data_IF_979815189421
#
_entry.id   IF_979815189421
#
_cell.length_a   1.000
_cell.length_b   1.000
_cell.length_c   1.000
_cell.angle_alpha   90.00
_cell.angle_beta   90.00
_cell.angle_gamma   90.00
#
_symmetry.space_group_name_H-M   'P 1'
#
loop_
_entity.id
_entity.type
_entity.pdbx_description
1 polymer ?
#
# COMPACT_ATOMS: atom_id res chain seq x y z
N UNK A 1 -23.61 -1.94 -8.50
CA UNK A 1 -22.30 -2.58 -8.01
C UNK A 1 -22.58 -3.06 -6.52
N UNK A 2 -22.10 -4.34 -6.66
CA UNK A 2 -21.95 -5.41 -6.11
C UNK A 2 -21.28 -5.03 -4.78
N UNK A 3 -21.50 -5.00 -3.44
CA UNK A 3 -20.80 -4.78 -2.53
C UNK A 3 -20.47 -5.94 -2.32
N UNK A 4 -18.54 -5.40 -2.64
CA UNK A 4 -17.27 -6.67 -2.14
C UNK A 4 -16.13 -5.92 -1.42
N UNK A 5 -16.00 -6.75 -0.26
CA UNK A 5 -14.42 -6.49 0.12
C UNK A 5 -13.29 -7.80 -0.29
N UNK A 6 -12.81 -7.07 -1.14
CA UNK A 6 -11.46 -7.88 -1.33
C UNK A 6 -10.17 -7.92 -0.05
N UNK A 7 -9.80 -8.87 -0.39
CA UNK A 7 -8.41 -9.14 0.68
C UNK A 7 -7.70 -9.94 -0.40
N UNK A 8 -5.89 -9.39 0.11
CA UNK A 8 -4.94 -10.09 -0.48
C UNK A 8 -4.19 -11.23 0.96
N UNK A 9 -4.05 -12.11 0.44
CA UNK A 9 -3.42 -12.82 1.50
C UNK A 9 -1.83 -13.12 0.30
N UNK A 10 -1.02 -12.56 0.77
CA UNK A 10 0.45 -12.53 -0.25
C UNK A 10 1.04 -14.08 0.36
N UNK A 11 1.82 -14.55 -0.29
CA UNK A 11 2.65 -15.60 -0.34
C UNK A 11 3.81 -15.47 0.57
N UNK A 12 3.61 -14.98 1.90
CA UNK A 12 5.14 -14.95 2.23
C UNK A 12 5.25 -16.10 3.10
N UNK A 13 4.32 -17.21 3.26
CA UNK A 13 5.10 -18.51 3.63
C UNK A 13 4.45 -19.32 2.59
N UNK A 14 4.31 -20.71 2.88
CA UNK A 14 4.19 -21.72 2.06
C UNK A 14 2.39 -22.18 2.42
N UNK A 15 1.43 -23.05 2.01
CA UNK A 15 0.59 -23.29 2.24
C UNK A 15 -0.88 -22.29 1.82
N UNK A 16 -0.60 -20.85 1.56
CA UNK A 16 -1.87 -19.93 0.56
C UNK A 16 -2.22 -20.30 -0.44
N UNK A 17 -3.09 -20.93 -0.35
CA UNK A 17 -4.06 -21.60 -0.95
C UNK A 17 -4.82 -20.38 -2.10
N UNK A 18 -5.11 -19.39 -1.94
CA UNK A 18 -5.64 -18.36 -3.03
C UNK A 18 -5.02 -16.54 -2.63
N UNK A 19 -4.08 -15.91 -3.59
CA UNK A 19 -3.87 -14.60 -2.93
C UNK A 19 -4.48 -13.60 -3.37
N UNK A 20 -5.49 -13.79 -4.10
CA UNK A 20 -6.55 -12.52 -3.63
C UNK A 20 -8.13 -13.30 -4.09
N UNK A 21 -8.90 -12.96 -2.83
CA UNK A 21 -9.99 -13.33 -2.53
C UNK A 21 -11.05 -12.30 -2.25
N UNK A 22 -12.48 -12.45 -2.38
CA UNK A 22 -13.28 -11.73 -1.68
C UNK A 22 -14.07 -12.26 -0.24
N UNK A 23 -14.13 -11.50 0.52
CA UNK A 23 -15.25 -11.72 1.57
C UNK A 23 -16.48 -12.30 1.41
N UNK A 24 -16.55 -13.54 1.58
CA UNK A 24 -18.17 -13.78 1.95
C UNK A 24 -18.86 -14.36 2.74
N UNK A 25 -19.95 -14.87 2.99
CA UNK A 25 -20.41 -15.84 3.85
C UNK A 25 -20.59 -17.14 3.69
N UNK A 26 -20.07 -18.44 4.70
CA UNK A 26 -20.27 -19.14 4.65
C UNK A 26 -21.91 -19.90 4.96
N UNK A 27 -22.11 -20.93 5.15
CA UNK A 27 -23.75 -21.77 5.35
C UNK A 27 -24.33 -21.13 6.94
N UNK A 28 -23.21 -20.85 7.28
CA UNK A 28 -23.61 -20.50 8.68
C UNK A 28 -23.15 -18.72 9.37
N UNK A 29 -23.31 -18.52 7.99
CA UNK A 29 -22.99 -16.64 8.17
C UNK A 29 -21.70 -16.45 8.44
N UNK A 30 -20.55 -17.41 8.62
CA UNK A 30 -19.00 -16.82 9.29
C UNK A 30 -18.56 -16.31 7.78
N UNK A 31 -17.36 -15.69 8.08
CA UNK A 31 -17.20 -14.51 7.08
C UNK A 31 -15.57 -15.37 6.29
N UNK A 32 -16.05 -16.08 5.27
CA UNK A 32 -14.73 -16.96 4.78
C UNK A 32 -13.98 -16.20 3.76
N UNK A 33 -12.73 -16.46 3.20
CA UNK A 33 -12.25 -15.86 1.31
C UNK A 33 -13.10 -17.22 0.79
N UNK A 34 -13.32 -16.72 -0.27
CA UNK A 34 -13.55 -17.38 -1.76
C UNK A 34 -12.60 -15.93 -2.77
N UNK A 35 -11.70 -17.19 -3.45
CA UNK A 35 -10.85 -16.88 -4.97
C UNK A 35 -11.48 -16.11 -5.69
N UNK A 36 -10.81 -14.62 -6.29
CA UNK A 36 -10.97 -13.74 -7.03
C UNK A 36 -9.93 -13.98 -8.23
N UNK A 37 -10.35 -13.61 -9.86
CA UNK A 37 -11.90 -13.85 -9.76
C UNK A 37 -11.95 -15.62 -9.45
N UNK A 38 -11.19 -16.54 -9.94
CA UNK A 38 -11.23 -18.18 -9.72
C UNK A 38 -10.32 -18.52 -9.03
N UNK A 39 -10.84 -20.19 -8.71
CA UNK A 39 -9.32 -20.98 -8.18
C UNK A 39 -8.26 -21.10 -9.29
N UNK A 40 -8.72 -21.59 -10.11
CA UNK A 40 -8.06 -21.41 -11.48
C UNK A 40 -6.59 -20.23 -11.74
N UNK A 41 -7.48 -19.00 -11.61
CA UNK A 41 -6.33 -18.02 -11.46
C UNK A 41 -5.63 -17.85 -10.43
N UNK A 42 -5.85 -18.43 -9.24
CA UNK A 42 -5.24 -18.44 -8.30
C UNK A 42 -4.05 -19.77 -8.02
N UNK A 43 -4.52 -20.53 -8.77
CA UNK A 43 -3.42 -21.62 -8.52
C UNK A 43 -2.60 -22.29 -10.09
N UNK A 44 -2.88 -21.52 -10.69
CA UNK A 44 -1.96 -21.44 -11.77
C UNK A 44 -0.65 -20.78 -11.68
N UNK A 45 0.66 -21.40 -12.05
CA UNK A 45 1.36 -20.32 -11.89
C UNK A 45 1.82 -19.29 -12.50
N UNK A 46 2.65 -18.55 -13.29
CA UNK A 46 3.01 -17.55 -14.03
C UNK A 46 1.83 -16.98 -14.84
N UNK A 47 1.26 -17.82 -15.69
CA UNK A 47 -0.37 -17.31 -16.29
C UNK A 47 -1.37 -16.69 -15.31
N UNK A 48 -1.31 -17.38 -14.08
CA UNK A 48 -2.06 -16.34 -13.64
C UNK A 48 -1.89 -15.38 -12.08
N UNK A 49 -2.40 -15.94 -11.15
CA UNK A 49 -1.95 -14.67 -10.10
C UNK A 49 -1.19 -16.02 -8.84
N UNK A 50 0.13 -15.47 -8.39
CA UNK A 50 1.64 -16.03 -7.93
C UNK A 50 0.95 -15.28 -6.38
N UNK A 51 1.52 -14.64 -6.17
CA UNK A 51 1.56 -13.45 -4.89
C UNK A 51 1.26 -12.47 -5.10
N UNK A 52 -0.46 -12.08 -4.97
CA UNK A 52 -0.59 -10.63 -5.05
C UNK A 52 -0.05 -9.82 -3.52
N UNK A 53 0.81 -8.75 -3.25
CA UNK A 53 0.51 -8.38 -2.59
C UNK A 53 -0.37 -7.04 -2.16
N UNK A 54 -0.30 -6.37 -3.33
CA UNK A 54 -1.39 -4.95 -3.18
C UNK A 54 -2.52 -5.09 -4.00
N UNK A 55 -3.20 -4.17 -4.34
CA UNK A 55 -4.81 -3.84 -4.71
C UNK A 55 -5.34 -2.56 -4.78
N UNK A 56 -5.28 -1.63 -5.63
CA UNK A 56 -6.21 -0.49 -5.94
C UNK A 56 -7.69 -0.03 -6.67
N UNK A 57 -8.52 -0.24 -6.10
CA UNK A 57 -9.63 0.14 -7.35
C UNK A 57 -9.46 1.49 -8.11
N UNK A 58 -9.48 1.39 -9.86
CA UNK A 58 -9.93 3.21 -10.27
C UNK A 58 -11.25 3.43 -9.66
N UNK A 59 -11.29 4.61 -10.05
CA UNK A 59 -12.82 5.62 -10.14
C UNK A 59 -13.62 4.69 -11.81
N UNK A 60 -12.91 4.28 -12.21
CA UNK A 60 -13.34 2.96 -13.22
C UNK A 60 -14.00 2.18 -13.06
N UNK A 61 -13.83 1.96 -11.63
CA UNK A 61 -14.45 0.25 -11.20
C UNK A 61 -13.57 -0.67 -11.88
N UNK A 62 -11.97 -0.35 -12.21
CA UNK A 62 -10.89 -1.30 -12.30
C UNK A 62 -10.40 -1.83 -11.36
N UNK A 63 -9.91 -2.96 -10.90
CA UNK A 63 -9.23 -3.55 -9.97
C UNK A 63 -7.75 -3.64 -10.52
N UNK A 64 -6.71 -2.87 -10.09
CA UNK A 64 -5.52 -3.04 -10.60
C UNK A 64 -4.84 -4.27 -9.70
N UNK A 65 -4.28 -5.04 -9.76
CA UNK A 65 -3.92 -6.43 -8.79
C UNK A 65 -2.12 -6.33 -9.21
N UNK A 66 -0.92 -5.81 -7.91
CA UNK A 66 0.09 -5.94 -7.97
C UNK A 66 0.52 -7.65 -7.48
N UNK A 67 1.08 -8.28 -8.51
CA UNK A 67 1.79 -9.74 -8.07
C UNK A 67 2.94 -9.25 -8.32
N UNK A 68 3.20 -10.14 -7.21
CA UNK A 68 5.11 -10.01 -6.92
C UNK A 68 5.83 -11.18 -7.95
N UNK A 69 5.61 -11.50 -7.85
CA UNK A 69 6.19 -13.34 -8.43
C UNK A 69 7.53 -13.77 -7.66
N UNK A 70 7.42 -13.82 -6.35
CA UNK A 70 7.78 -13.73 -5.11
C UNK A 70 6.94 -14.95 -4.27
N UNK A 71 7.40 -16.16 -3.97
CA UNK A 71 6.90 -17.23 -3.18
C UNK A 71 7.68 -17.26 -1.87
N UNK A 72 6.99 -17.56 -0.38
CA UNK A 72 8.04 -17.72 0.62
C UNK A 72 9.19 -16.89 0.64
N UNK A 73 7.74 -15.77 1.05
CA UNK A 73 8.71 -14.18 1.05
C UNK A 73 10.04 -14.48 2.13
N UNK A 74 9.31 -14.67 3.34
CA UNK A 74 9.86 -14.64 4.68
C UNK A 74 10.87 -15.78 4.96
N UNK A 75 10.78 -16.97 4.30
CA UNK A 75 11.57 -17.87 4.25
C UNK A 75 12.89 -18.18 3.63
N UNK A 76 12.54 -18.29 1.98
CA UNK A 76 13.46 -18.85 0.65
C UNK A 76 13.46 -17.69 -0.16
N UNK A 77 12.74 -16.59 -0.41
CA UNK A 77 12.26 -15.73 -0.77
C UNK A 77 12.33 -15.83 -2.64
N UNK A 78 12.14 -17.07 -2.95
CA UNK A 78 11.50 -17.81 -4.47
C UNK A 78 11.32 -17.03 -5.49
N UNK A 79 11.97 -16.48 -6.53
CA UNK A 79 11.36 -15.58 -7.33
C UNK A 79 10.80 -16.82 -8.62
N UNK A 80 9.48 -16.78 -8.66
CA UNK A 80 8.96 -17.91 -9.12
C UNK A 80 8.18 -17.31 -10.87
N UNK A 81 7.94 -15.89 -10.84
CA UNK A 81 8.14 -15.33 -12.04
C UNK A 81 7.96 -13.71 -12.18
N UNK A 82 7.99 -13.28 -13.31
CA UNK A 82 8.55 -11.89 -13.67
C UNK A 82 7.04 -10.92 -12.38
N UNK A 83 7.01 -9.80 -11.90
CA UNK A 83 6.40 -9.18 -11.06
C UNK A 83 5.25 -8.19 -12.33
N UNK A 84 4.25 -8.28 -11.96
CA UNK A 84 3.13 -7.71 -12.87
C UNK A 84 2.10 -7.08 -12.69
N UNK A 85 1.62 -6.10 -13.51
CA UNK A 85 -0.23 -5.28 -13.22
C UNK A 85 -0.74 -6.63 -13.77
N UNK A 86 -1.68 -6.88 -13.22
CA UNK A 86 -3.39 -7.11 -13.61
C UNK A 86 -4.66 -6.14 -13.29
N UNK A 87 -5.30 -6.13 -14.55
CA UNK A 87 -6.30 -5.60 -14.32
C UNK A 87 -7.73 -6.21 -14.72
N UNK A 88 -8.54 -6.18 -13.62
CA UNK A 88 -10.20 -6.81 -14.22
C UNK A 88 -10.87 -5.73 -14.04
N UNK A 89 -12.12 -6.12 -14.72
CA UNK A 89 -13.01 -4.96 -14.84
C UNK A 89 -14.23 -5.45 -13.68
N UNK A 90 -14.85 -4.93 -12.63
CA UNK A 90 -14.93 -5.45 -11.59
C UNK A 90 -17.26 -5.16 -11.88
N UNK A 91 -17.15 -5.31 -13.16
CA UNK A 91 -18.43 -5.23 -13.78
C UNK A 91 -18.55 -6.73 -14.25
N UNK A 92 -17.63 -7.12 -15.48
CA UNK A 92 -17.78 -8.44 -15.63
C UNK A 92 -16.98 -9.46 -14.78
N UNK A 93 -16.09 -9.11 -13.93
CA UNK A 93 -14.77 -9.94 -13.35
C UNK A 93 -14.10 -10.36 -14.26
N UNK A 94 -13.69 -9.95 -15.85
CA UNK A 94 -12.93 -10.15 -16.63
C UNK A 94 -11.92 -9.77 -16.31
N UNK A 95 -10.72 -10.25 -16.77
CA UNK A 95 -9.10 -9.53 -17.10
C UNK A 95 -9.51 -8.68 -18.53
N UNK A 96 -8.99 -7.42 -18.28
CA UNK A 96 -9.01 -6.34 -19.23
C UNK A 96 -7.57 -5.92 -20.03
N UNK A 97 -6.77 -6.00 -19.03
CA UNK A 97 -5.22 -5.61 -19.36
C UNK A 97 -4.19 -6.80 -18.31
N UNK A 98 -2.63 -6.67 -18.27
CA UNK A 98 -1.69 -7.49 -17.80
C UNK A 98 -0.72 -6.30 -18.39
N UNK A 99 -0.07 -5.98 -17.28
CA UNK A 99 1.44 -5.22 -17.65
C UNK A 99 2.75 -6.51 -16.98
N UNK A 100 3.85 -7.05 -17.50
CA UNK A 100 4.96 -7.69 -16.93
C UNK A 100 5.81 -6.55 -17.02
N UNK A 101 6.16 -6.60 -15.41
CA UNK A 101 7.30 -5.83 -15.23
C UNK A 101 8.77 -5.61 -16.18
N UNK A 102 9.54 -5.50 -17.33
CA UNK A 102 10.79 -5.91 -18.21
C UNK A 102 11.91 -5.55 -16.52
N UNK A 103 12.87 -6.57 -16.93
CA UNK A 103 13.90 -7.00 -15.84
C UNK A 103 14.56 -5.64 -15.64
N UNK A 104 14.45 -4.32 -16.52
CA UNK A 104 15.49 -3.24 -16.86
C UNK A 104 14.92 -2.14 -15.68
N UNK A 105 13.48 -2.42 -14.78
CA UNK A 105 13.04 -1.44 -13.54
C UNK A 105 13.42 -2.64 -12.44
N UNK A 106 13.34 -3.18 -12.35
CA UNK A 106 13.68 -4.32 -11.44
C UNK A 106 15.19 -4.19 -10.85
N UNK A 107 15.41 -4.79 -9.40
CA UNK A 107 16.59 -5.06 -9.14
C UNK A 107 16.65 -6.60 -8.72
N UNK A 108 17.74 -7.45 -8.32
CA UNK A 108 17.42 -8.64 -8.07
C UNK A 108 16.42 -9.32 -6.96
N UNK A 109 16.47 -8.54 -6.05
CA UNK A 109 15.61 -8.49 -4.75
C UNK A 109 14.37 -7.54 -4.60
N UNK A 110 13.40 -7.19 -5.82
CA UNK A 110 12.86 -6.29 -5.97
C UNK A 110 11.41 -7.36 -5.34
N UNK A 111 10.91 -6.60 -4.38
CA UNK A 111 9.29 -6.86 -4.03
C UNK A 111 8.45 -5.25 -3.97
N UNK A 112 7.74 -5.68 -4.95
CA UNK A 112 6.58 -4.81 -5.47
C UNK A 112 5.54 -5.24 -4.56
N UNK A 113 5.43 -3.79 -3.64
CA UNK A 113 4.21 -3.68 -2.56
C UNK A 113 3.37 -2.86 -2.43
N UNK A 114 3.46 -1.65 -3.23
CA UNK A 114 2.22 -0.61 -3.46
C UNK A 114 2.36 0.06 -4.84
N UNK A 115 0.97 -0.17 -4.96
CA UNK A 115 0.53 0.23 -6.43
C UNK A 115 -0.93 1.55 -5.94
N UNK A 116 -0.34 3.01 -6.48
CA UNK A 116 -1.39 4.10 -6.34
C UNK A 116 -1.31 4.52 -7.68
N UNK A 117 -2.72 5.10 -8.57
CA UNK A 117 -2.84 5.79 -9.62
C UNK A 117 -2.82 6.92 -9.60
N UNK A 118 -2.69 7.47 -10.82
CA UNK A 118 -2.94 8.93 -10.78
C UNK A 118 -3.44 9.14 -12.40
N UNK A 119 -4.28 10.31 -12.71
CA UNK A 119 -4.83 10.49 -13.77
C UNK A 119 -6.32 9.82 -14.50
N UNK A 120 -6.24 9.49 -15.85
CA UNK A 120 -7.34 9.80 -15.97
C UNK A 120 -7.99 7.79 -15.65
N UNK A 121 -8.57 7.22 -14.78
CA UNK A 121 -9.18 6.07 -14.75
C UNK A 121 -9.32 4.68 -15.45
N UNK A 122 -9.49 5.23 -16.85
CA UNK A 122 -9.21 4.16 -18.03
C UNK A 122 -7.59 3.69 -18.28
N UNK A 123 -6.84 4.55 -18.10
CA UNK A 123 -5.41 4.98 -18.59
C UNK A 123 -4.21 5.79 -17.71
N UNK A 124 -4.10 5.19 -16.29
CA UNK A 124 -3.96 6.04 -15.57
C UNK A 124 -2.13 5.99 -15.38
N UNK A 125 -1.21 6.71 -14.75
CA UNK A 125 -0.38 6.30 -14.54
C UNK A 125 -0.14 5.62 -13.44
N UNK A 126 0.37 4.44 -13.10
CA UNK A 126 0.83 3.46 -12.06
C UNK A 126 2.19 3.70 -11.40
N UNK A 127 2.29 3.98 -9.80
CA UNK A 127 3.21 4.04 -9.37
C UNK A 127 3.76 2.74 -8.28
N UNK A 128 5.06 1.80 -8.54
CA UNK A 128 4.90 0.92 -8.13
C UNK A 128 5.72 1.43 -6.91
N UNK A 129 5.89 0.86 -5.67
CA UNK A 129 6.78 0.48 -4.25
C UNK A 129 7.34 -0.39 -4.20
N UNK A 130 8.81 -0.31 -4.85
CA UNK A 130 9.55 -1.10 -4.47
C UNK A 130 10.14 -1.43 -2.96
N UNK A 131 9.43 -2.56 -2.59
CA UNK A 131 9.72 -2.29 -0.48
C UNK A 131 11.31 -2.58 -0.43
N UNK A 132 11.51 -4.01 -1.03
CA UNK A 132 12.79 -4.49 -0.78
C UNK A 132 13.69 -4.23 -1.92
N UNK A 133 13.62 -3.75 -3.02
CA UNK A 133 14.35 -3.18 -4.13
C UNK A 133 14.45 -1.54 -3.86
N UNK A 134 13.66 -1.13 -2.64
CA UNK A 134 14.21 0.96 -1.92
C UNK A 134 13.70 1.44 -3.17
N UNK A 135 13.05 1.44 -4.27
CA UNK A 135 12.57 2.40 -5.54
C UNK A 135 11.10 2.46 -5.57
N UNK A 136 10.74 3.77 -6.71
CA UNK A 136 9.30 3.55 -7.27
C UNK A 136 9.90 3.02 -8.76
N UNK A 137 8.93 2.27 -8.96
CA UNK A 137 8.74 2.26 -10.95
C UNK A 137 6.94 2.55 -11.29
N UNK A 138 7.68 3.31 -12.29
CA UNK A 138 6.35 3.96 -12.76
C UNK A 138 6.34 3.64 -13.99
N UNK A 139 4.81 3.08 -14.43
CA UNK A 139 4.29 2.70 -15.43
C UNK A 139 3.40 3.24 -16.39
N UNK A 140 3.67 3.82 -17.14
CA UNK A 140 2.43 4.35 -18.46
C UNK A 140 2.10 3.98 -18.68
N UNK A 141 0.94 3.64 -18.46
CA UNK A 141 -0.49 2.74 -19.20
C UNK A 141 -0.59 2.94 -20.62
N UNK A 142 -0.40 4.41 -20.82
CA UNK A 142 -1.05 4.17 -22.25
C UNK A 142 0.01 3.83 -23.01
N UNK A 143 1.18 3.91 -22.82
CA UNK A 143 2.49 3.85 -23.55
C UNK A 143 2.96 1.64 -23.62
N UNK A 144 2.26 1.51 -22.57
CA UNK A 144 3.17 0.41 -21.86
C UNK A 144 4.71 -0.09 -21.36
N UNK A 145 4.83 1.10 -21.12
CA UNK A 145 6.78 1.25 -20.72
C UNK A 145 6.21 1.56 -18.95
N UNK A 146 7.31 1.34 -18.57
CA UNK A 146 7.99 1.97 -17.49
C UNK A 146 9.77 2.20 -17.23
N UNK A 147 9.70 2.97 -16.00
CA UNK A 147 11.25 2.81 -15.83
C UNK A 147 11.17 3.32 -14.09
N UNK A 148 12.32 3.33 -13.59
CA UNK A 148 12.53 2.99 -12.21
C UNK A 148 13.20 4.44 -11.86
N UNK A 149 12.85 4.78 -10.46
CA UNK A 149 13.21 5.88 -9.87
C UNK A 149 13.98 5.66 -8.66
N UNK A 150 14.86 6.04 -8.64
CA UNK A 150 15.58 6.07 -7.15
C UNK A 150 16.12 6.98 -6.71
N UNK A 151 16.02 7.60 -5.33
CA UNK A 151 16.95 8.54 -5.11
C UNK A 151 16.73 8.18 -3.12
N UNK A 152 17.60 9.03 -2.54
CA UNK A 152 17.89 8.53 -1.18
C UNK A 152 16.66 8.54 -0.08
N UNK A 153 15.53 9.65 -0.79
CA UNK A 153 14.15 9.57 0.33
C UNK A 153 13.42 8.01 -0.06
N UNK A 154 13.52 7.08 -1.16
CA UNK A 154 12.92 6.34 -1.31
C UNK A 154 13.54 4.71 -0.02
N UNK A 155 14.70 4.91 0.27
CA UNK A 155 15.47 4.11 0.62
C UNK A 155 14.94 3.90 2.48
N UNK A 156 15.34 2.79 2.67
CA UNK A 156 15.56 2.87 4.38
C UNK A 156 16.56 3.94 5.25
N UNK A 157 16.09 4.31 6.15
CA UNK A 157 16.63 4.56 7.06
C UNK A 157 17.24 3.65 8.20
N UNK A 158 18.58 3.12 7.84
CA UNK A 158 19.11 2.34 9.01
C UNK A 158 18.43 2.84 10.80
N UNK A 159 18.42 4.04 11.21
CA UNK A 159 17.67 4.11 12.27
C UNK A 159 16.76 3.72 12.49
N UNK A 160 15.59 3.68 11.75
CA UNK A 160 14.60 3.55 11.76
C UNK A 160 13.64 2.20 11.29
N UNK A 161 15.18 1.36 11.00
CA UNK A 161 15.00 -0.42 10.69
C UNK A 161 14.47 -1.26 11.84
N UNK A 162 14.70 -1.15 13.19
CA UNK A 162 14.43 -1.90 14.44
C UNK A 162 13.02 -1.19 14.86
N UNK A 163 11.99 -1.68 14.83
CA UNK A 163 10.89 -2.36 15.17
C UNK A 163 10.83 -2.53 16.47
N UNK A 164 9.61 -1.77 17.25
CA UNK A 164 8.90 -2.30 18.55
C UNK A 164 7.31 -2.25 18.36
N UNK A 165 6.45 -3.01 18.59
CA UNK A 165 5.03 -3.27 18.50
C UNK A 165 4.46 -3.64 19.73
N UNK A 166 3.79 -3.61 20.48
CA UNK A 166 3.49 -4.11 21.80
C UNK A 166 4.53 -5.19 22.63
N UNK A 167 5.43 -4.64 22.62
CA UNK A 167 6.73 -5.33 23.06
C UNK A 167 7.79 -6.04 22.59
N UNK A 168 6.75 -6.88 21.15
CA UNK A 168 7.65 -7.73 20.37
C UNK A 168 8.74 -6.86 19.34
N UNK A 169 10.17 -7.14 19.58
CA UNK A 169 10.76 -6.37 18.56
C UNK A 169 11.70 -7.34 17.51
N UNK A 170 11.67 -6.73 16.11
CA UNK A 170 11.79 -6.83 15.23
C UNK A 170 12.68 -5.79 13.78
N UNK A 171 13.62 -6.83 13.01
CA UNK A 171 14.26 -5.73 12.07
C UNK A 171 13.60 -6.12 10.38
N UNK A 172 13.76 -4.93 10.00
CA UNK A 172 13.51 -4.59 8.65
C UNK A 172 14.23 -3.28 8.09
N UNK A 173 15.18 -4.07 7.05
CA UNK A 173 14.71 -2.56 6.25
C UNK A 173 14.26 -2.05 5.02
N UNK A 174 13.31 -2.22 4.93
CA UNK A 174 12.41 -1.78 4.44
C UNK A 174 12.14 -0.58 3.99
N UNK A 175 12.31 -0.32 2.04
CA UNK A 175 12.20 1.37 1.68
C UNK A 175 11.00 1.53 1.49
N UNK A 176 10.57 2.25 0.23
CA UNK A 176 9.42 3.12 0.29
C UNK A 176 7.99 2.00 0.31
N UNK A 177 7.15 2.11 1.16
CA UNK A 177 6.06 1.41 1.11
C UNK A 177 4.69 1.87 0.90
N UNK A 178 4.73 3.30 1.33
CA UNK A 178 3.87 4.32 1.51
C UNK A 178 3.91 5.11 -0.16
N UNK A 179 2.96 4.92 -1.10
CA UNK A 179 2.38 6.09 -1.89
C UNK A 179 0.97 6.56 -2.13
N UNK A 180 1.02 7.96 -1.94
CA UNK A 180 -0.34 8.33 -1.95
C UNK A 180 -0.34 9.87 -3.12
N UNK A 181 -1.25 9.70 -4.28
CA UNK A 181 -1.21 10.65 -5.25
C UNK A 181 -2.56 11.42 -4.81
N UNK A 182 -2.02 12.78 -5.73
CA UNK A 182 -2.82 13.67 -5.75
C UNK A 182 -2.61 13.86 -6.96
N UNK A 183 -3.69 15.35 -7.31
CA UNK A 183 -3.60 15.87 -8.84
C UNK A 183 -1.85 16.27 -9.38
N UNK A 184 -1.67 17.16 -8.20
CA UNK A 184 -0.15 17.53 -8.51
C UNK A 184 1.09 17.38 -8.08
N UNK A 185 0.88 16.35 -7.12
CA UNK A 185 2.19 15.76 -6.11
C UNK A 185 1.62 13.72 -5.83
N UNK A 186 2.81 12.93 -5.81
CA UNK A 186 3.08 11.58 -4.90
C UNK A 186 3.36 12.08 -3.85
N UNK A 187 3.08 11.89 -2.52
CA UNK A 187 3.21 11.89 -1.39
C UNK A 187 3.69 10.47 -0.67
N UNK A 188 5.03 9.95 -0.05
CA UNK A 188 5.86 8.79 -0.50
C UNK A 188 6.55 8.75 1.26
N UNK A 189 6.60 7.96 1.67
CA UNK A 189 7.96 6.99 2.79
C UNK A 189 8.13 5.65 2.83
N UNK A 190 9.35 5.51 3.35
CA UNK A 190 9.49 4.12 3.63
C UNK A 190 9.58 3.50 4.73
N UNK A 191 9.13 2.22 5.09
CA UNK A 191 8.33 1.97 5.88
C UNK A 191 9.62 1.82 7.18
N UNK A 192 11.11 1.81 6.62
CA UNK A 192 12.20 2.13 7.53
C UNK A 192 12.34 3.30 7.74
N UNK A 193 11.52 4.36 8.37
CA UNK A 193 11.42 5.79 8.33
C UNK A 193 10.35 6.39 9.06
N UNK A 194 11.04 7.53 9.61
CA UNK A 194 10.02 8.93 10.29
C UNK A 194 9.77 9.68 9.55
N UNK A 195 10.33 10.07 8.46
CA UNK A 195 9.92 10.79 7.28
C UNK A 195 8.83 10.71 6.35
N UNK A 196 8.38 11.97 5.86
CA UNK A 196 7.61 12.24 4.53
C UNK A 196 8.11 12.73 3.60
N UNK A 197 7.79 12.65 2.35
CA UNK A 197 8.11 13.01 0.98
C UNK A 197 7.21 13.18 0.30
N UNK A 198 7.27 14.13 -0.88
CA UNK A 198 7.32 14.05 -1.79
C UNK A 198 7.58 14.90 -3.15
N UNK A 199 6.70 14.03 -4.35
CA UNK A 199 7.34 14.71 -5.63
C UNK A 199 6.96 14.94 -6.51
N UNK A 200 6.31 16.00 -7.19
CA UNK A 200 5.99 16.63 -8.19
C UNK A 200 5.60 15.22 -9.02
N UNK A 201 3.95 15.33 -9.52
CA UNK A 201 3.33 14.34 -10.27
C UNK A 201 4.11 14.27 -12.22
N UNK A 202 4.56 15.67 -12.49
CA UNK A 202 5.08 15.86 -13.84
C UNK A 202 6.39 15.72 -13.57
N UNK A 203 7.13 15.26 -12.36
CA UNK A 203 8.80 14.77 -12.18
C UNK A 203 8.90 13.67 -12.39
N UNK A 204 7.63 12.77 -12.01
CA UNK A 204 7.60 11.38 -12.24
C UNK A 204 7.08 10.90 -13.45
N UNK A 205 6.25 11.40 -14.13
CA UNK A 205 5.68 10.82 -15.46
C UNK A 205 6.68 11.64 -16.51
N UNK A 206 8.21 12.08 -16.56
CA UNK A 206 8.16 12.62 -17.22
C UNK A 206 10.04 11.21 -17.51
N UNK A 207 9.71 10.49 -18.10
CA UNK A 207 10.79 9.42 -17.95
C UNK A 207 12.22 9.94 -18.72
N UNK A 208 11.96 10.94 -19.23
CA UNK A 208 13.63 11.64 -19.62
C UNK A 208 14.22 11.99 -18.60
N UNK A 209 13.54 12.18 -17.43
CA UNK A 209 13.96 12.65 -16.03
C UNK A 209 14.83 11.57 -15.16
N UNK A 210 14.43 10.67 -15.77
CA UNK A 210 15.43 9.09 -15.13
C UNK A 210 16.36 8.21 -16.13
N UNK A 211 16.69 8.76 -17.14
CA UNK A 211 17.41 7.71 -18.16
C UNK A 211 18.39 8.02 -17.98
N UNK A 212 19.28 9.56 -17.49
CA UNK A 212 20.22 9.69 -17.31
C UNK A 212 20.46 10.06 -15.66
N UNK A 213 21.63 10.08 -14.97
CA UNK A 213 21.61 10.89 -13.67
C UNK A 213 21.90 12.23 -13.50
N UNK A 214 20.38 12.74 -13.13
CA UNK A 214 20.42 14.33 -13.80
C UNK A 214 19.68 15.03 -12.73
N UNK A 215 19.62 16.34 -12.98
CA UNK A 215 18.80 17.35 -11.61
C UNK A 215 17.61 17.01 -10.91
N UNK A 216 16.90 15.93 -11.61
CA UNK A 216 15.61 15.80 -11.48
C UNK A 216 15.74 15.05 -10.00
N UNK A 217 16.55 14.11 -9.44
CA UNK A 217 16.78 13.61 -8.14
C UNK A 217 16.52 14.92 -6.97
N UNK A 218 16.93 16.17 -7.41
CA UNK A 218 17.19 17.58 -6.67
C UNK A 218 15.31 17.71 -6.35
N UNK A 219 14.55 17.28 -7.02
CA UNK A 219 13.05 17.44 -7.44
C UNK A 219 12.37 16.79 -6.14
N UNK A 220 12.89 16.00 -5.89
CA UNK A 220 12.16 15.09 -3.99
C UNK A 220 12.26 16.05 -3.25
N UNK A 221 11.23 16.09 -2.13
CA UNK A 221 11.18 16.89 -1.10
C UNK A 221 11.03 16.04 0.03
N UNK A 222 11.55 16.13 0.70
CA UNK A 222 11.98 15.82 2.35
C UNK A 222 11.18 16.76 3.24
N UNK A 223 10.12 16.66 3.79
CA UNK A 223 9.60 17.54 5.05
C UNK A 223 10.48 17.99 5.60
N UNK A 224 10.68 18.59 6.94
CA UNK A 224 11.50 18.71 7.33
C UNK A 224 11.30 18.13 9.77
N UNK A 225 10.03 17.87 9.66
CA UNK A 225 9.71 17.27 10.83
C UNK A 225 9.76 15.70 10.47
N UNK A 226 9.00 15.14 11.48
CA UNK A 226 9.09 13.75 11.38
C UNK A 226 8.16 13.18 12.86
N UNK A 227 7.26 11.67 12.25
CA UNK A 227 6.93 11.00 13.18
C UNK A 227 7.70 10.70 14.30
N UNK A 228 7.16 10.45 15.53
CA UNK A 228 7.43 9.71 16.44
C UNK A 228 7.58 8.33 16.38
N UNK A 229 7.64 7.85 15.25
CA UNK A 229 7.30 6.24 14.77
C UNK A 229 7.56 5.82 13.53
N UNK A 230 7.62 4.67 12.80
CA UNK A 230 7.32 4.25 12.16
C UNK A 230 5.93 4.03 11.40
N UNK A 231 5.52 4.29 10.37
CA UNK A 231 4.52 4.49 9.69
C UNK A 231 4.52 3.24 8.25
N UNK A 232 2.87 2.19 8.64
CA UNK A 232 2.49 1.73 7.52
C UNK A 232 1.92 2.93 6.16
N UNK A 233 1.36 1.82 5.41
CA UNK A 233 0.71 2.97 4.06
C UNK A 233 0.07 4.14 4.53
N UNK A 234 0.39 5.09 3.85
CA UNK A 234 -0.74 6.61 4.40
C UNK A 234 -1.92 6.48 3.33
N UNK A 235 -3.01 7.42 3.12
CA UNK A 235 -3.55 7.43 2.44
C UNK A 235 -4.34 8.71 2.53
N UNK A 236 -4.74 9.72 1.46
CA UNK A 236 -5.31 10.62 1.88
C UNK A 236 -6.71 10.81 1.54
N UNK A 237 -7.57 11.84 2.16
CA UNK A 237 -8.78 11.67 2.21
C UNK A 237 -8.97 13.96 2.23
N UNK A 238 -10.30 13.67 1.99
CA UNK A 238 -10.95 14.75 2.18
C UNK A 238 -10.49 15.73 0.58
N UNK A 239 -10.71 15.24 0.23
CA UNK A 239 -10.60 15.61 -1.78
C UNK A 239 -8.57 15.94 -1.96
N UNK A 240 -7.76 14.97 -1.23
CA UNK A 240 -6.49 15.53 -1.27
C UNK A 240 -5.55 16.37 0.24
N UNK A 241 -6.58 16.82 0.59
CA UNK A 241 -6.51 17.69 2.02
C UNK A 241 -6.09 17.43 3.15
N UNK A 242 -6.35 15.88 3.84
CA UNK A 242 -6.05 14.66 4.60
C UNK A 242 -5.29 13.86 4.58
N UNK A 243 -4.15 14.03 4.85
CA UNK A 243 -3.62 12.65 5.14
C UNK A 243 -3.81 12.05 6.49
N UNK A 244 -3.97 10.66 6.21
CA UNK A 244 -3.85 9.45 7.51
C UNK A 244 -2.60 8.48 7.57
N UNK A 245 -2.50 8.21 8.41
CA UNK A 245 -1.22 7.46 8.67
C UNK A 245 -1.03 7.19 10.01
N UNK A 246 -0.95 5.45 10.22
CA UNK A 246 -0.64 4.60 11.28
C UNK A 246 1.13 5.43 11.91
N UNK A 247 0.89 5.33 13.26
CA UNK A 247 2.27 5.19 13.73
C UNK A 247 2.14 3.90 14.62
N UNK A 248 2.97 2.93 14.05
CA UNK A 248 3.06 1.50 14.33
C UNK A 248 3.95 1.23 15.35
N UNK A 249 4.54 1.78 16.46
CA UNK A 249 5.19 1.89 17.72
C UNK A 249 3.54 2.36 18.72
N UNK A 250 2.69 2.69 18.34
CA UNK A 250 1.94 3.45 19.78
C UNK A 250 0.56 3.11 19.27
N UNK A 251 0.74 2.21 18.18
CA UNK A 251 -0.98 1.19 17.78
C UNK A 251 -1.97 2.18 17.32
N UNK A 252 -1.77 3.37 16.80
CA UNK A 252 -2.31 4.33 16.64
C UNK A 252 -2.06 4.93 15.05
N UNK A 253 -3.88 5.70 14.87
CA UNK A 253 -3.80 6.59 13.87
C UNK A 253 -4.21 7.58 13.53
N UNK A 254 -3.00 8.66 13.21
CA UNK A 254 -2.99 10.10 13.19
C UNK A 254 -3.24 10.52 11.88
N UNK A 255 -4.44 12.03 11.90
CA UNK A 255 -4.48 12.85 10.56
C UNK A 255 -3.38 14.06 10.40
N UNK A 256 -2.81 14.51 9.42
CA UNK A 256 -2.33 15.75 9.44
C UNK A 256 -2.56 16.32 8.04
N UNK A 257 -2.79 17.67 8.41
CA UNK A 257 -3.52 18.52 6.84
C UNK A 257 -1.82 18.87 6.07
N UNK A 258 -2.55 19.13 4.78
CA UNK A 258 -1.11 18.57 4.43
C UNK A 258 -0.58 20.21 3.65
N UNK A 259 -1.70 20.98 3.93
CA UNK A 259 -1.43 22.68 3.71
C UNK A 259 -0.86 23.04 4.94
N UNK A 260 -0.63 22.74 5.91
CA UNK A 260 0.28 22.69 6.91
C UNK A 260 1.74 22.02 7.39
N UNK A 261 2.15 22.20 7.76
CA UNK A 261 3.91 22.09 8.21
C UNK A 261 3.80 20.71 8.66
N UNK A 262 4.53 19.83 8.35
CA UNK A 262 4.69 18.41 8.09
C UNK A 262 5.74 18.28 9.72
N UNK A 263 4.93 18.57 10.53
CA UNK A 263 5.98 18.64 12.19
C UNK A 263 4.97 18.14 13.55
N UNK A 264 5.57 17.46 14.65
CA UNK A 264 4.66 16.88 15.93
C UNK A 264 3.71 17.40 15.58
N UNK A 265 3.81 18.85 15.97
CA UNK A 265 2.37 20.08 17.01
C UNK A 265 1.06 19.69 15.78
N UNK A 266 1.31 19.55 14.19
CA UNK A 266 0.38 19.52 13.23
C UNK A 266 -0.48 18.02 13.13
N UNK A 267 0.31 17.37 13.98
CA UNK A 267 0.28 15.48 14.10
C UNK A 267 -0.59 15.12 14.88
N UNK A 268 -2.55 14.93 14.33
CA UNK A 268 -3.46 14.78 15.46
C UNK A 268 -4.07 13.45 15.53
N UNK A 269 -3.68 12.53 16.69
CA UNK A 269 -4.41 11.36 17.29
C UNK A 269 -5.65 11.19 16.43
N UNK A 270 -6.23 10.15 15.68
CA UNK A 270 -7.84 9.92 15.60
C UNK A 270 -8.68 8.86 15.97
N UNK A 271 -7.47 7.64 16.25
CA UNK A 271 -7.78 6.51 16.72
C UNK A 271 -6.39 5.61 17.42
N UNK A 272 -7.15 4.63 18.50
CA UNK A 272 -5.94 4.53 18.72
C UNK A 272 -6.82 2.64 19.54
N UNK A 273 -5.87 1.73 19.42
CA UNK A 273 -6.51 0.84 20.25
C UNK A 273 -5.08 -0.42 20.26
N UNK A 274 -4.48 -1.03 21.20
CA UNK A 274 -3.56 -1.78 21.58
C UNK A 274 -3.57 -3.14 21.11
N UNK A 275 -5.21 -3.46 21.11
CA UNK A 275 -5.35 -4.81 20.99
C UNK A 275 -5.85 -5.26 19.39
N UNK A 276 -6.35 -4.23 18.81
CA UNK A 276 -7.44 -4.09 17.15
C UNK A 276 -6.30 -3.99 16.05
N UNK A 277 -5.40 -2.40 16.70
CA UNK A 277 -5.26 -1.51 15.90
C UNK A 277 -3.43 -2.14 15.81
N UNK A 278 -2.60 -2.97 15.98
CA UNK A 278 -1.23 -3.02 15.94
C UNK A 278 -0.35 -3.05 14.32
N UNK A 279 -0.33 -3.52 13.88
CA UNK A 279 0.41 -3.81 12.55
C UNK A 279 -0.31 -2.96 11.25
N UNK A 280 -0.59 -1.85 10.87
CA UNK A 280 -1.94 -1.57 9.87
C UNK A 280 -0.47 -1.75 8.86
N UNK A 281 -1.09 -3.01 7.98
CA UNK A 281 -0.99 -3.61 7.04
C UNK A 281 -1.08 -2.42 5.50
N UNK A 282 -2.46 -2.54 5.82
CA UNK A 282 -2.49 -1.54 4.70
C UNK A 282 -4.05 -0.97 4.68
N UNK A 283 -4.21 0.58 4.01
CA UNK A 283 -5.06 1.05 4.28
C UNK A 283 -5.71 1.72 3.43
N UNK A 284 -7.12 2.08 2.62
CA UNK A 284 -8.16 2.68 1.64
C UNK A 284 -9.26 3.56 2.26
N UNK A 285 -9.18 4.75 1.26
CA UNK A 285 -9.98 5.79 1.33
C UNK A 285 -10.96 5.24 0.30
N UNK A 286 -12.12 4.82 0.84
CA UNK A 286 -13.69 4.27 -0.04
C UNK A 286 -14.45 5.49 0.01
N UNK A 287 -15.64 5.51 -0.98
CA UNK A 287 -16.56 6.04 -1.10
C UNK A 287 -17.88 5.44 -0.88
N UNK A 288 -19.08 5.84 0.04
CA UNK A 288 -20.33 4.99 -0.28
C UNK A 288 -21.07 5.80 -1.29
N UNK A 289 -22.25 4.93 -1.61
CA UNK A 289 -23.18 6.28 -2.89
C UNK A 289 -23.77 7.11 -2.47
N UNK A 290 -23.49 7.66 -1.26
CA UNK A 290 -23.96 9.32 -1.08
C UNK A 290 -22.57 9.98 -0.59
N UNK A 291 -21.84 9.53 -1.06
CA UNK A 291 -19.97 10.23 -1.41
C UNK A 291 -19.26 10.49 -0.13
N UNK A 292 -20.22 9.69 1.25
CA UNK A 292 -19.58 9.89 2.47
C UNK A 292 -17.86 8.95 2.24
N UNK A 293 -17.24 9.58 2.75
CA UNK A 293 -15.49 8.76 2.70
C UNK A 293 -15.51 7.82 4.20
N UNK A 294 -15.50 7.11 4.04
CA UNK A 294 -14.16 5.45 4.83
C UNK A 294 -13.30 5.46 4.79
N UNK A 295 -12.76 5.78 6.06
CA UNK A 295 -10.87 4.63 6.02
C UNK A 295 -11.04 2.95 6.05
N UNK A 296 -10.64 2.25 5.14
CA UNK A 296 -10.42 0.85 5.54
C UNK A 296 -9.13 0.41 6.28
N UNK A 297 -8.36 -0.11 7.24
CA UNK A 297 -7.10 -0.63 7.67
C UNK A 297 -7.74 -2.35 7.62
N UNK A 298 -6.79 -2.86 6.92
CA UNK A 298 -6.17 -4.05 7.13
C UNK A 298 -5.16 -4.17 8.82
N UNK A 299 -5.57 -4.46 9.56
CA UNK A 299 -4.31 -4.80 11.37
C UNK A 299 -4.05 -6.22 10.93
N UNK A 300 -2.94 -6.45 11.44
CA UNK A 300 -2.70 -7.78 11.29
C UNK A 300 -1.48 -7.93 12.92
N UNK A 301 -1.51 -8.95 13.57
CA UNK A 301 -0.20 -9.03 14.36
C UNK A 301 1.08 -9.09 13.53
N UNK A 302 1.83 -8.88 12.96
CA UNK A 302 2.47 -8.65 12.09
C UNK A 302 4.18 -8.84 12.62
N UNK A 303 4.03 -8.40 14.08
CA UNK A 303 5.22 -8.55 14.83
C UNK A 303 5.41 -10.36 15.47
N UNK A 304 4.29 -10.70 15.64
CA UNK A 304 4.14 -12.02 15.88
C UNK A 304 4.08 -13.33 14.89
N UNK A 305 4.21 -12.49 13.71
CA UNK A 305 4.08 -13.37 12.52
C UNK A 305 5.74 -13.51 12.02
N UNK A 306 6.39 -12.12 11.81
CA UNK A 306 7.79 -12.55 11.35
C UNK A 306 8.74 -13.22 13.00
N UNK A 307 8.36 -12.83 14.32
CA UNK A 307 8.54 -13.86 15.24
C UNK A 307 8.46 -15.33 15.36
N UNK A 308 7.37 -15.66 14.38
CA UNK A 308 7.01 -17.03 14.68
C UNK A 308 6.49 -17.71 15.92
N UNK A 309 5.50 -16.74 16.61
CA UNK A 309 4.91 -17.08 17.24
C UNK A 309 3.41 -16.68 17.79
N UNK A 310 2.79 -16.24 16.57
CA UNK A 310 1.50 -16.26 15.96
C UNK A 310 0.74 -17.38 17.09
N UNK A 311 -0.41 -16.90 18.17
CA UNK A 311 -1.37 -17.48 18.57
C UNK A 311 -2.86 -17.82 17.92
N UNK A 312 -2.99 -18.89 17.56
CA UNK A 312 -3.96 -19.09 16.44
C UNK A 312 -5.42 -19.54 17.02
N UNK A 313 -5.38 -19.41 18.51
CA UNK A 313 -6.43 -18.96 19.56
C UNK A 313 -7.10 -17.36 19.58
N UNK A 314 -6.31 -16.61 19.38
CA UNK A 314 -6.43 -15.03 19.05
C UNK A 314 -6.89 -14.49 17.78
N UNK A 315 -7.46 -13.28 17.68
CA UNK A 315 -7.97 -12.79 16.69
C UNK A 315 -6.90 -12.20 16.04
N UNK A 316 -5.83 -12.37 15.21
CA UNK A 316 -4.45 -11.79 14.58
C UNK A 316 -5.04 -10.87 13.30
N UNK A 317 -5.84 -10.89 12.46
CA UNK A 317 -6.44 -10.37 11.47
C UNK A 317 -7.64 -9.51 11.68
N UNK A 318 -7.60 -8.18 11.28
CA UNK A 318 -8.69 -7.21 11.55
C UNK A 318 -8.85 -6.62 10.39
N UNK A 319 -10.31 -6.37 9.79
CA UNK A 319 -10.55 -5.57 8.71
C UNK A 319 -11.15 -4.43 9.47
N UNK A 320 -10.75 -3.35 9.45
CA UNK A 320 -10.89 -2.28 10.01
C UNK A 320 -11.83 -1.24 9.66
N UNK A 321 -13.02 -0.38 9.84
CA UNK A 321 -13.64 0.85 8.82
C UNK A 321 -14.04 1.81 9.66
N UNK A 322 -13.75 3.01 9.71
CA UNK A 322 -14.55 4.70 10.12
C UNK A 322 -14.75 5.27 9.24
N UNK A 323 -15.91 6.27 9.50
CA UNK A 323 -16.09 7.41 8.53
C UNK A 323 -14.83 8.38 8.76
N UNK A 324 -14.84 8.65 7.42
CA UNK A 324 -13.80 9.89 7.58
C UNK A 324 -13.77 11.24 9.08
N UNK A 325 -15.53 11.35 8.56
CA UNK A 325 -16.05 12.75 9.68
C UNK A 325 -16.06 12.74 10.78
N UNK A 326 -15.89 11.33 11.40
CA UNK A 326 -16.35 10.82 12.41
C UNK A 326 -14.71 10.86 12.87
N UNK A 327 -13.80 10.62 12.69
CA UNK A 327 -12.42 10.38 12.98
C UNK A 327 -12.31 11.74 13.01
N UNK A 328 -12.30 12.72 12.23
CA UNK A 328 -11.53 13.96 12.56
C UNK A 328 -12.76 14.81 12.92
N UNK A 329 -13.67 14.43 13.93
CA UNK A 329 -14.97 15.19 14.50
C UNK A 329 -13.90 15.83 15.83
N UNK A 330 -13.92 17.28 15.78
CA UNK A 330 -13.04 18.05 16.79
C UNK A 330 -12.02 17.87 17.02
N UNK A 331 -11.10 17.61 15.62
CA UNK A 331 -10.36 17.89 15.27
C UNK A 331 -9.48 18.97 14.86
N UNK A 332 -8.03 19.44 14.71
CA UNK A 332 -7.54 20.83 13.66
C UNK A 332 -7.59 20.25 11.81
N UNK A 333 -7.27 19.20 12.22
CA UNK A 333 -7.30 18.55 10.66
C UNK A 333 -8.78 18.35 9.58
N UNK A 334 -10.06 18.31 10.38
CA UNK A 334 -11.33 18.44 9.90
C UNK A 334 -11.35 19.87 9.01
N UNK A 335 -11.04 19.64 7.90
CA UNK A 335 -11.11 20.77 7.22
C UNK A 335 -12.35 22.05 7.08
N UNK A 336 -12.48 22.80 7.38
CA UNK A 336 -14.21 23.96 7.38
C UNK A 336 -14.01 24.31 6.32
N UNK A 337 -15.11 24.14 5.55
CA UNK A 337 -15.39 24.55 4.01
C UNK A 337 -15.95 25.92 4.46
#
# INVERSE_FOLDING_TARGET
>A
PKERVFVTVPRFKMGVPATLATVVSDRYGNPILRPYPSWEVNNSNCSGLLSVMRIKISQCGHLWVLDTGREDVLDTFKYLCPPKLRVYDLKTDEQIWEYILPDGVLTNNSLMGTVELQGNCRKPFAYLADIVGQGIVVVNTPAARSWRVENGFTQADPTASTYNIDGETFHLDDGTISLAATSTRVYFHSLSSFTENYVPVSVLTNEWNFQQPGDSVNQFHQYSGQRSGQSGPAVIANSGRVMLFSNLPENSLYCWRVDTSYEPRNFYQVFRNDVTFQFASGMKVVRDRKNREYVLAVSSRFQDQINNHVNSQQVNYRILYGAVDDLLAGKPCKAFF
#
